data_IF_166364417613
#
_entry.id   IF_166364417613
#
_cell.length_a   1.000
_cell.length_b   1.000
_cell.length_c   1.000
_cell.angle_alpha   90.00
_cell.angle_beta   90.00
_cell.angle_gamma   90.00
#
_symmetry.space_group_name_H-M   'P 1'
#
loop_
_entity.id
_entity.type
_entity.pdbx_description
1 polymer ?
#
# COMPACT_ATOMS: atom_id res chain seq x y z
N UNK A 1 21.21 36.72 38.42
CA UNK A 1 20.01 36.17 37.23
C UNK A 1 20.53 35.41 36.15
N UNK A 2 21.46 34.93 35.82
CA UNK A 2 22.20 34.44 34.50
C UNK A 2 21.67 32.75 34.54
N UNK A 3 21.49 32.41 35.70
CA UNK A 3 20.91 30.73 35.52
C UNK A 3 19.53 30.78 35.25
N UNK A 4 18.60 31.86 35.10
CA UNK A 4 17.13 30.99 34.72
C UNK A 4 17.29 31.09 32.97
N UNK A 5 18.23 31.59 32.25
CA UNK A 5 17.93 31.77 30.67
C UNK A 5 18.42 30.40 30.38
N UNK A 6 19.10 29.41 31.08
CA UNK A 6 19.57 28.26 30.93
C UNK A 6 18.48 27.39 30.70
N UNK A 7 17.44 27.16 31.87
CA UNK A 7 16.44 26.66 31.90
C UNK A 7 15.35 26.64 30.87
N UNK A 8 15.00 27.77 30.26
CA UNK A 8 14.14 28.07 29.13
C UNK A 8 14.67 27.98 28.38
N UNK A 9 16.26 27.76 27.88
CA UNK A 9 16.30 27.27 26.30
C UNK A 9 16.30 25.62 26.69
N UNK A 10 16.65 25.11 28.02
CA UNK A 10 16.45 23.42 27.62
C UNK A 10 14.69 23.16 27.42
N UNK A 11 13.90 23.96 28.07
CA UNK A 11 12.40 23.77 27.94
C UNK A 11 11.78 24.01 26.33
N UNK A 12 12.36 24.88 25.56
CA UNK A 12 12.65 25.25 24.36
C UNK A 12 12.87 23.89 23.57
N UNK A 13 14.10 23.81 23.76
CA UNK A 13 14.95 22.47 23.14
C UNK A 13 13.68 21.14 23.10
N UNK A 14 13.53 20.86 24.09
CA UNK A 14 12.92 19.66 24.69
C UNK A 14 11.36 19.67 23.85
N UNK A 15 10.72 20.68 23.87
CA UNK A 15 9.45 20.62 22.87
C UNK A 15 9.51 21.00 21.58
N UNK A 16 11.02 21.41 20.93
CA UNK A 16 11.29 21.32 19.61
C UNK A 16 11.56 19.41 19.29
N UNK A 17 12.07 19.04 19.96
CA UNK A 17 12.54 17.48 19.70
C UNK A 17 11.50 16.85 19.67
N UNK A 18 10.03 16.74 20.76
CA UNK A 18 9.12 16.11 20.99
C UNK A 18 8.60 16.30 19.46
N UNK A 19 8.35 17.54 18.78
CA UNK A 19 7.48 18.46 17.86
C UNK A 19 8.40 17.58 16.79
N UNK A 20 9.67 17.14 17.01
CA UNK A 20 10.01 16.60 15.74
C UNK A 20 9.93 14.94 15.26
N UNK A 21 9.67 14.66 16.42
CA UNK A 21 9.88 13.09 16.83
C UNK A 21 8.15 12.90 16.76
N UNK A 22 7.11 13.48 17.12
CA UNK A 22 5.93 13.32 16.27
C UNK A 22 5.54 13.63 14.80
N UNK A 23 6.23 14.66 14.08
CA UNK A 23 6.24 14.60 12.74
C UNK A 23 6.97 13.62 12.27
N UNK A 24 7.84 13.14 12.57
CA UNK A 24 8.63 11.57 11.65
C UNK A 24 7.64 10.73 11.99
N UNK A 25 6.64 10.68 12.85
CA UNK A 25 6.31 9.23 13.21
C UNK A 25 4.65 9.27 12.45
N UNK A 26 4.34 10.59 11.96
CA UNK A 26 3.27 10.74 11.40
C UNK A 26 3.63 10.66 10.11
N UNK A 27 4.80 11.14 9.35
CA UNK A 27 5.04 10.55 7.86
C UNK A 27 5.18 8.85 8.16
N UNK A 28 5.71 8.44 8.96
CA UNK A 28 6.08 6.75 9.21
C UNK A 28 5.17 6.10 8.67
N UNK A 29 4.13 6.46 9.85
CA UNK A 29 2.94 5.28 10.28
C UNK A 29 1.77 5.62 8.79
N UNK A 30 1.56 6.77 7.88
CA UNK A 30 1.18 6.90 7.23
C UNK A 30 1.15 6.33 6.33
N UNK A 31 2.94 6.02 5.65
CA UNK A 31 3.30 4.79 4.64
C UNK A 31 3.02 3.88 4.85
N UNK A 32 3.38 3.28 5.92
CA UNK A 32 2.98 1.29 6.14
C UNK A 32 1.89 1.58 6.63
N UNK A 33 0.37 2.12 7.03
CA UNK A 33 -0.65 1.56 6.38
C UNK A 33 -1.25 2.09 5.07
N UNK A 34 -0.63 2.93 4.08
CA UNK A 34 -0.97 2.60 2.58
C UNK A 34 -0.14 1.56 1.98
N UNK A 35 0.78 0.94 2.81
CA UNK A 35 1.56 -0.05 2.02
C UNK A 35 0.68 -1.76 2.13
N UNK A 36 -0.42 -1.63 3.64
CA UNK A 36 -0.37 -2.54 3.61
C UNK A 36 -2.17 -2.58 3.46
N UNK A 37 -2.86 -1.01 3.26
CA UNK A 37 -3.94 -1.61 2.51
C UNK A 37 -4.07 -1.20 0.72
N UNK A 38 -2.65 -0.93 0.71
CA UNK A 38 -2.56 -1.55 -1.48
C UNK A 38 -2.02 -3.18 -1.43
N UNK A 39 -1.55 -3.88 -0.29
CA UNK A 39 -1.63 -5.21 -0.62
C UNK A 39 -2.75 -6.02 -0.18
N UNK A 40 -3.38 -5.56 0.58
CA UNK A 40 -4.94 -6.18 0.86
C UNK A 40 -5.97 -5.96 -0.07
N UNK A 41 -5.86 -4.72 -0.61
CA UNK A 41 -6.55 -4.22 -2.16
C UNK A 41 -5.96 -5.20 -3.28
N UNK A 42 -4.59 -5.35 -3.64
CA UNK A 42 -4.02 -6.19 -4.52
C UNK A 42 -4.45 -8.03 -4.57
N UNK A 43 -4.39 -8.71 -3.21
CA UNK A 43 -4.87 -9.39 -2.73
C UNK A 43 -5.83 -9.93 -3.14
N UNK A 44 -7.18 -9.22 -2.69
CA UNK A 44 -8.87 -9.26 -2.68
C UNK A 44 -8.87 -9.43 -4.30
N UNK A 45 -8.39 -8.10 -4.94
CA UNK A 45 -8.39 -8.01 -6.49
C UNK A 45 -8.43 -9.36 -7.15
N UNK A 46 -7.39 -10.20 -6.66
CA UNK A 46 -6.60 -11.46 -7.41
C UNK A 46 -7.14 -11.99 -7.01
N UNK A 47 -8.32 -12.08 -5.72
CA UNK A 47 -9.18 -13.40 -5.42
C UNK A 47 -10.07 -13.15 -6.59
N UNK A 48 -10.96 -12.04 -6.29
CA UNK A 48 -12.23 -11.42 -6.95
C UNK A 48 -11.79 -11.97 -8.51
N UNK A 49 -10.76 -12.04 -9.34
CA UNK A 49 -10.18 -12.10 -10.79
C UNK A 49 -10.17 -13.37 -11.12
N UNK A 50 -10.34 -14.11 -10.40
CA UNK A 50 -9.81 -16.05 -10.50
C UNK A 50 -10.80 -16.45 -11.30
N UNK A 51 -10.88 -17.16 -11.89
CA UNK A 51 -11.14 -17.49 -13.40
C UNK A 51 -12.21 -19.27 -12.93
N UNK A 52 -12.81 -19.24 -12.05
CA UNK A 52 -13.43 -20.55 -11.53
C UNK A 52 -13.79 -21.26 -12.18
N UNK A 53 -14.09 -21.28 -13.43
CA UNK A 53 -14.47 -22.23 -15.16
C UNK A 53 -12.97 -22.72 -14.43
N UNK A 54 -11.90 -22.23 -15.35
CA UNK A 54 -10.52 -22.85 -15.40
C UNK A 54 -10.42 -23.21 -14.78
N UNK A 55 -10.40 -23.11 -13.31
CA UNK A 55 -9.60 -24.12 -12.43
C UNK A 55 -10.39 -25.48 -12.17
N UNK A 56 -12.28 -25.35 -12.17
CA UNK A 56 -12.90 -26.48 -12.26
C UNK A 56 -12.58 -27.24 -13.36
N UNK A 57 -11.86 -27.31 -14.77
CA UNK A 57 -11.77 -27.80 -15.94
C UNK A 57 -10.23 -28.46 -16.06
N UNK A 58 -9.30 -27.40 -15.62
CA UNK A 58 -8.21 -27.86 -15.55
C UNK A 58 -7.27 -27.93 -14.15
N UNK A 59 -7.70 -27.79 -13.21
CA UNK A 59 -7.35 -27.30 -11.86
C UNK A 59 -6.03 -26.63 -11.90
N UNK A 60 -5.95 -25.92 -12.48
CA UNK A 60 -5.11 -24.95 -12.21
C UNK A 60 -5.87 -23.20 -12.22
N UNK A 61 -5.22 -22.69 -11.15
CA UNK A 61 -5.46 -21.20 -10.97
C UNK A 61 -5.30 -20.47 -12.01
N UNK A 62 -6.18 -19.74 -12.46
CA UNK A 62 -6.09 -18.48 -14.12
C UNK A 62 -6.28 -17.36 -12.69
N UNK A 63 -5.93 -16.06 -13.51
CA UNK A 63 -6.76 -14.87 -13.29
C UNK A 63 -7.19 -13.82 -14.50
N UNK A 64 -8.18 -13.03 -14.65
CA UNK A 64 -8.70 -12.47 -15.71
C UNK A 64 -8.12 -11.30 -15.86
N UNK A 65 -7.11 -10.85 -16.53
CA UNK A 65 -6.18 -9.87 -16.14
C UNK A 65 -7.31 -8.41 -16.71
N UNK A 66 -7.99 -8.23 -17.59
CA UNK A 66 -9.01 -6.89 -16.87
C UNK A 66 -9.94 -7.16 -16.13
N UNK A 67 -10.17 -7.80 -15.60
CA UNK A 67 -11.12 -7.80 -14.19
C UNK A 67 -10.37 -7.56 -13.02
N UNK A 68 -9.09 -8.40 -12.79
CA UNK A 68 -8.51 -7.63 -11.95
C UNK A 68 -8.27 -6.34 -12.26
N UNK A 69 -7.90 -5.72 -12.93
CA UNK A 69 -7.52 -4.05 -13.42
C UNK A 69 -8.41 -3.20 -13.20
N UNK A 70 -9.58 -3.92 -13.37
CA UNK A 70 -11.12 -2.91 -13.54
C UNK A 70 -11.78 -3.14 -11.30
N UNK A 71 -11.19 -4.11 -10.82
CA UNK A 71 -11.47 -4.60 -9.22
C UNK A 71 -10.38 -3.68 -8.51
N UNK A 72 -9.28 -3.98 -9.21
CA UNK A 72 -8.43 -3.30 -8.48
C UNK A 72 -8.28 -1.46 -8.44
N UNK A 73 -8.46 -1.38 -9.38
CA UNK A 73 -8.90 0.41 -9.68
C UNK A 73 -9.85 0.52 -8.89
N UNK A 74 -11.70 -0.09 -9.03
CA UNK A 74 -12.60 0.14 -8.26
C UNK A 74 -11.96 0.35 -6.60
N UNK A 75 -11.54 -1.08 -5.86
CA UNK A 75 -10.97 -0.65 -4.52
C UNK A 75 -10.19 0.59 -4.41
N UNK A 76 -9.22 0.39 -5.05
CA UNK A 76 -8.38 1.65 -4.45
C UNK A 76 -9.15 2.84 -4.55
N UNK A 77 -10.01 3.44 -5.50
CA UNK A 77 -10.85 4.66 -5.81
C UNK A 77 -11.71 4.55 -4.14
N UNK A 78 -12.03 3.29 -3.63
CA UNK A 78 -13.01 3.56 -2.49
C UNK A 78 -12.38 3.56 -0.73
N UNK A 79 -11.07 3.28 -1.37
CA UNK A 79 -10.17 3.00 0.03
C UNK A 79 -9.51 4.24 0.09
N UNK A 80 -8.78 4.93 -0.79
CA UNK A 80 -7.72 6.05 -1.34
C UNK A 80 -8.85 7.35 -1.50
N UNK A 81 -8.79 8.83 -0.65
CA UNK A 81 -9.53 9.68 -0.63
C UNK A 81 -9.76 10.31 -1.65
N UNK A 82 -10.88 11.30 -1.79
CA UNK A 82 -11.27 11.56 -3.31
C UNK A 82 -9.97 13.11 -3.44
N UNK A 83 -9.39 13.25 -2.55
CA UNK A 83 -8.74 14.75 -2.89
C UNK A 83 -7.15 14.36 -3.48
N UNK A 84 -7.10 13.02 -3.21
CA UNK A 84 -5.17 13.04 -3.24
C UNK A 84 -5.35 12.74 -5.14
N UNK A 85 -4.39 12.49 -5.95
CA UNK A 85 -3.98 12.13 -7.39
C UNK A 85 -3.20 11.06 -7.25
N UNK A 86 -3.40 10.13 -7.26
CA UNK A 86 -3.03 8.48 -8.01
C UNK A 86 -2.77 8.22 -9.06
N UNK A 87 -1.51 7.67 -9.07
CA UNK A 87 -1.03 7.14 -10.34
C UNK A 87 -0.87 5.87 -10.10
N UNK A 88 -1.26 4.95 -10.83
CA UNK A 88 -1.54 3.37 -10.94
C UNK A 88 -0.70 2.92 -12.02
N UNK A 89 0.83 2.18 -12.07
CA UNK A 89 1.63 1.22 -12.93
C UNK A 89 1.43 -0.17 -12.54
N UNK A 90 0.68 -0.77 -13.88
CA UNK A 90 0.42 -2.11 -13.92
C UNK A 90 1.65 -2.47 -15.02
N UNK A 91 3.40 -3.18 -14.31
CA UNK A 91 4.19 -3.24 -14.52
C UNK A 91 4.01 -5.44 -15.17
N UNK A 92 3.56 -6.09 -14.50
CA UNK A 92 3.61 -7.58 -14.86
C UNK A 92 2.18 -7.89 -14.36
N UNK A 93 1.06 -8.32 -14.93
CA UNK A 93 0.50 -9.32 -14.66
C UNK A 93 0.49 -10.81 -15.75
N UNK A 94 0.57 -12.07 -14.92
CA UNK A 94 0.77 -12.95 -15.36
C UNK A 94 -1.14 -13.81 -15.20
N UNK A 95 -1.41 -14.01 -16.01
CA UNK A 95 -2.92 -14.90 -15.63
C UNK A 95 -2.68 -16.24 -14.81
N UNK A 96 -1.44 -17.20 -15.67
CA UNK A 96 -1.53 -18.52 -15.19
C UNK A 96 0.49 -18.81 -15.20
N UNK A 97 0.86 -19.14 -14.02
CA UNK A 97 0.28 -18.94 -12.29
C UNK A 97 0.38 -17.58 -12.61
N UNK A 98 -0.65 -17.00 -11.67
CA UNK A 98 -1.05 -15.56 -11.01
C UNK A 98 -0.09 -14.82 -10.24
N UNK A 99 0.43 -14.01 -11.28
CA UNK A 99 1.37 -13.21 -10.56
C UNK A 99 1.11 -11.57 -11.07
N UNK A 100 1.30 -11.26 -9.96
CA UNK A 100 0.72 -9.01 -10.11
C UNK A 100 2.36 -8.65 -9.86
N UNK A 101 2.16 -7.31 -9.97
CA UNK A 101 3.09 -6.49 -9.73
C UNK A 101 2.80 -5.54 -10.06
N UNK A 102 2.27 -4.60 -9.39
CA UNK A 102 1.54 -2.75 -9.45
C UNK A 102 2.40 -1.83 -8.25
N UNK A 103 2.43 -0.64 -9.26
CA UNK A 103 3.05 0.09 -8.14
C UNK A 103 2.27 1.83 -8.12
N UNK A 104 2.08 2.47 -6.87
CA UNK A 104 1.00 3.32 -6.87
C UNK A 104 1.81 4.01 -6.19
N UNK A 105 1.46 5.35 -7.01
CA UNK A 105 2.42 6.67 -6.65
C UNK A 105 1.56 7.66 -6.12
N UNK A 106 1.45 8.43 -4.81
CA UNK A 106 0.64 9.12 -4.54
C UNK A 106 1.09 10.67 -4.58
N UNK A 107 1.08 11.74 -4.80
CA UNK A 107 1.08 12.72 -4.66
C UNK A 107 -0.04 13.30 -3.48
N UNK A 108 0.70 13.09 -1.79
CA UNK A 108 -0.49 13.28 -0.64
C UNK A 108 0.74 15.23 -0.62
N UNK A 109 -0.33 16.24 -0.80
CA UNK A 109 -0.15 17.23 -0.71
C UNK A 109 -0.29 17.29 0.92
N UNK A 110 0.62 17.54 1.71
CA UNK A 110 0.71 17.34 3.42
C UNK A 110 0.72 19.27 2.95
N UNK A 111 -0.38 19.88 3.33
CA UNK A 111 -0.55 21.65 3.63
C UNK A 111 -0.13 22.29 4.92
N UNK A 112 0.92 20.94 5.79
CA UNK A 112 1.07 21.58 6.92
C UNK A 112 2.59 22.49 6.79
N UNK A 113 3.29 21.26 6.32
CA UNK A 113 5.12 22.18 6.27
C UNK A 113 5.19 23.07 4.69
N UNK A 114 4.85 23.90 4.41
CA UNK A 114 5.42 23.82 2.64
C UNK A 114 6.49 23.53 2.63
N UNK A 115 7.20 22.82 2.49
CA UNK A 115 8.76 21.65 2.72
C UNK A 115 8.63 20.32 2.18
N UNK A 116 7.91 20.50 0.57
CA UNK A 116 8.96 19.92 -0.35
C UNK A 116 7.54 18.65 -0.55
N UNK A 117 7.23 18.81 -2.15
CA UNK A 117 6.66 17.85 -2.82
C UNK A 117 6.74 16.10 -2.43
N UNK A 118 6.44 15.72 -1.39
CA UNK A 118 6.70 14.30 -1.39
C UNK A 118 5.82 13.24 -2.02
N UNK A 119 6.70 12.55 -3.07
CA UNK A 119 6.32 11.28 -4.16
C UNK A 119 6.42 10.41 -3.11
N UNK A 120 5.33 9.83 -2.97
CA UNK A 120 5.81 8.68 -2.08
C UNK A 120 5.14 7.61 -3.12
N UNK A 121 6.00 6.56 -3.64
CA UNK A 121 5.92 5.34 -4.32
C UNK A 121 5.68 3.86 -3.35
N UNK A 122 4.81 3.44 -4.02
CA UNK A 122 4.50 1.78 -2.98
C UNK A 122 4.37 1.10 -4.02
N UNK A 123 5.43 -0.13 -4.48
CA UNK A 123 5.45 -1.13 -5.25
C UNK A 123 5.15 -2.54 -4.59
N UNK A 124 4.16 -3.24 -5.04
CA UNK A 124 3.61 -4.79 -4.48
C UNK A 124 3.66 -5.63 -5.80
N UNK A 125 4.53 -6.58 -5.17
CA UNK A 125 4.55 -7.57 -5.74
C UNK A 125 3.22 -9.38 -5.23
N UNK A 126 2.70 -9.84 -5.69
CA UNK A 126 1.90 -10.30 -5.44
C UNK A 126 1.47 -11.97 -5.82
N UNK A 127 1.59 -12.89 -5.72
CA UNK A 127 1.09 -14.42 -6.30
C UNK A 127 0.88 -15.11 -5.14
N UNK A 128 -0.48 -15.44 -5.78
CA UNK A 128 -1.50 -16.32 -5.67
C UNK A 128 -0.78 -18.16 -5.84
N UNK A 129 -0.25 -18.70 -5.07
CA UNK A 129 0.45 -20.49 -4.77
C UNK A 129 -1.37 -20.83 -4.56
N UNK A 130 -1.72 -22.37 -4.93
CA UNK A 130 -1.99 -23.56 -4.33
C UNK A 130 -1.37 -23.80 -3.34
N UNK A 131 -1.09 -23.79 -2.16
CA UNK A 131 -1.04 -25.46 -1.33
C UNK A 131 -1.74 -26.66 -1.77
N UNK A 132 -1.65 -27.59 -3.32
CA UNK A 132 -2.29 -28.71 -2.85
C UNK A 132 -1.34 -29.48 -1.87
N UNK A 133 -2.40 -29.10 -0.68
CA UNK A 133 -2.58 -30.16 0.71
C UNK A 133 -2.82 -31.86 -0.47
N UNK A 134 -1.53 -32.36 0.23
CA UNK A 134 -1.74 -33.86 -0.55
C UNK A 134 -3.00 -34.64 0.57
N UNK A 135 -3.67 -34.62 0.13
CA UNK A 135 -4.95 -35.35 1.28
C UNK A 135 -4.27 -37.02 0.26
N UNK A 136 -3.47 -37.76 0.86
CA UNK A 136 -3.36 -38.99 0.91
C UNK A 136 -4.80 -39.50 1.97
N UNK A 137 -5.36 -39.97 0.84
CA UNK A 137 -6.32 -40.77 1.64
C UNK A 137 -5.63 -42.26 1.23
N UNK A 138 -5.22 -42.85 2.70
CA UNK A 138 -5.38 -44.47 2.87
C UNK A 138 -6.64 -44.78 3.05
#
# INVERSE_FOLDING_TARGET
MQSSYWGYWLVVMGVAIVGLMISVQGITTNTTQDRYAIREITDAAMLEAVDYGYYRDYNEIKINKEKFMEVFLRMTAEVMGVNDTYEVNFYAIYEAPPKVSVEIKSNSGTNFISAGDYDTTTRIDAIIQIHAENYNRD
#
